data_IF_999533566232
#
_entry.id   IF_999533566232
#
_cell.length_a   1.000
_cell.length_b   1.000
_cell.length_c   1.000
_cell.angle_alpha   90.00
_cell.angle_beta   90.00
_cell.angle_gamma   90.00
#
_symmetry.space_group_name_H-M   'P 1'
#
loop_
_entity.id
_entity.type
_entity.pdbx_description
1 polymer ?
#
# COMPACT_ATOMS: atom_id res chain seq x y z
N UNK A 1 -24.73 -24.34 37.92
CA UNK A 1 -25.07 -23.00 37.67
C UNK A 1 -24.15 -22.69 36.70
N UNK A 2 -24.41 -22.67 35.75
CA UNK A 2 -23.93 -21.62 34.42
C UNK A 2 -24.38 -20.88 34.15
N UNK A 3 -23.37 -19.42 34.57
CA UNK A 3 -24.19 -17.39 34.49
C UNK A 3 -23.66 -17.69 32.92
N UNK A 4 -24.71 -17.54 31.81
CA UNK A 4 -24.79 -16.79 30.54
C UNK A 4 -24.29 -15.88 30.62
N UNK A 5 -23.83 -15.17 30.20
CA UNK A 5 -23.22 -13.31 30.17
C UNK A 5 -23.76 -13.02 28.60
N UNK A 6 -24.27 -12.37 28.57
CA UNK A 6 -24.80 -11.71 27.08
C UNK A 6 -24.06 -10.41 26.79
N UNK A 7 -24.00 -10.07 25.95
CA UNK A 7 -23.10 -9.33 24.64
C UNK A 7 -23.48 -7.49 24.86
N UNK A 8 -22.75 -7.05 25.87
CA UNK A 8 -22.69 -5.53 26.04
C UNK A 8 -22.48 -4.74 24.71
N UNK A 9 -23.52 -3.67 24.33
CA UNK A 9 -23.95 -3.18 23.45
C UNK A 9 -22.67 -2.25 22.54
N UNK A 10 -22.88 -1.95 21.61
CA UNK A 10 -21.73 -1.50 21.10
C UNK A 10 -21.80 -0.10 21.23
N UNK A 11 -20.60 0.72 21.08
CA UNK A 11 -20.19 2.28 21.21
C UNK A 11 -20.71 2.55 20.05
N UNK A 12 -21.07 3.79 19.76
CA UNK A 12 -21.27 4.53 19.03
C UNK A 12 -19.54 5.33 18.43
N UNK A 13 -18.79 5.40 17.31
CA UNK A 13 -17.77 6.42 16.49
C UNK A 13 -18.57 7.72 16.83
N UNK A 14 -18.05 9.00 17.82
CA UNK A 14 -18.50 9.90 17.60
C UNK A 14 -17.68 10.77 16.66
N UNK A 15 -18.25 11.41 16.22
CA UNK A 15 -17.97 12.44 14.55
C UNK A 15 -17.21 13.62 14.96
N UNK A 16 -15.89 13.60 14.83
CA UNK A 16 -14.76 14.79 14.82
C UNK A 16 -14.67 14.88 13.16
N UNK A 17 -15.22 16.37 12.69
CA UNK A 17 -14.90 17.26 11.76
C UNK A 17 -13.76 17.79 11.29
N UNK A 18 -12.61 17.82 10.48
CA UNK A 18 -11.38 18.82 9.99
C UNK A 18 -10.49 18.09 9.60
N UNK A 19 -9.90 17.84 8.09
CA UNK A 19 -10.03 18.79 7.37
C UNK A 19 -9.35 18.27 5.94
N UNK A 20 -10.18 18.13 5.02
CA UNK A 20 -9.24 18.33 3.42
C UNK A 20 -8.04 17.88 3.11
N UNK A 21 -7.91 16.94 3.38
CA UNK A 21 -6.95 16.05 1.87
C UNK A 21 -7.94 15.33 0.80
N UNK A 22 -7.83 16.00 -0.23
CA UNK A 22 -8.55 15.27 -1.66
C UNK A 22 -8.81 13.77 -1.58
N UNK A 23 -9.73 13.80 -1.39
CA UNK A 23 -10.70 12.26 -2.11
C UNK A 23 -9.89 11.20 -2.49
N UNK A 24 -9.51 10.50 -1.02
CA UNK A 24 -9.16 9.26 -0.26
C UNK A 24 -10.03 9.04 0.94
N UNK A 25 -11.40 8.07 0.36
CA UNK A 25 -11.97 7.47 1.09
C UNK A 25 -11.04 6.79 2.81
N UNK A 26 -11.01 7.36 4.05
CA UNK A 26 -10.10 6.82 4.88
C UNK A 26 -10.89 5.82 5.91
N UNK A 27 -10.53 4.72 5.78
CA UNK A 27 -10.99 3.39 6.01
C UNK A 27 -10.34 2.94 7.48
N UNK A 28 -11.05 3.72 8.57
CA UNK A 28 -10.53 3.32 9.77
C UNK A 28 -10.58 2.49 10.27
N UNK A 29 -9.45 1.72 10.92
CA UNK A 29 -9.67 -0.20 11.77
C UNK A 29 -9.16 0.92 13.39
N UNK A 30 -9.64 0.39 14.44
CA UNK A 30 -8.94 0.43 15.62
C UNK A 30 -8.44 -0.78 15.68
N UNK A 31 -7.31 -1.01 16.39
CA UNK A 31 -6.42 -2.05 17.42
C UNK A 31 -5.95 -1.66 18.70
N UNK A 32 -6.33 -2.96 19.56
CA UNK A 32 -5.93 -2.61 21.08
C UNK A 32 -4.34 -2.94 21.16
N UNK A 33 -3.59 -2.34 22.35
CA UNK A 33 -2.30 -2.20 22.55
C UNK A 33 -2.05 -3.52 23.31
N UNK A 34 -1.47 -4.21 23.21
CA UNK A 34 -1.46 -5.73 24.13
C UNK A 34 -0.80 -5.31 25.28
N UNK A 35 -1.01 -5.70 26.55
CA UNK A 35 -0.39 -5.58 28.12
C UNK A 35 1.26 -5.58 27.89
N UNK A 36 1.87 -5.96 26.73
CA UNK A 36 3.15 -5.83 26.63
C UNK A 36 3.49 -4.47 25.62
N UNK A 37 2.91 -3.95 25.00
CA UNK A 37 2.48 -2.79 24.95
C UNK A 37 3.04 -2.81 23.42
N UNK A 38 2.51 -3.37 23.03
CA UNK A 38 3.00 -3.82 21.37
C UNK A 38 1.24 -3.18 20.49
N UNK A 39 1.59 -2.39 19.45
CA UNK A 39 0.41 -2.44 18.45
C UNK A 39 0.83 -3.66 17.54
N UNK A 40 -0.23 -4.39 17.97
CA UNK A 40 -0.37 -5.25 16.64
C UNK A 40 -1.00 -4.89 15.14
N UNK A 41 -0.45 -5.32 14.26
CA UNK A 41 -0.64 -5.49 12.83
C UNK A 41 -1.80 -5.68 12.23
N UNK A 42 -3.08 -5.17 11.82
CA UNK A 42 -4.19 -6.21 11.73
C UNK A 42 -4.08 -6.24 10.31
N UNK A 43 -4.33 -7.54 9.92
CA UNK A 43 -3.94 -8.73 8.98
C UNK A 43 -4.46 -8.05 7.20
N UNK A 44 -5.46 -7.01 7.33
CA UNK A 44 -5.74 -6.34 6.35
C UNK A 44 -5.06 -5.26 6.39
N UNK A 45 -3.85 -5.01 6.65
CA UNK A 45 -3.34 -3.56 6.95
C UNK A 45 -1.61 -4.62 6.78
N UNK A 46 -1.50 -5.52 6.89
CA UNK A 46 -0.41 -6.87 6.91
C UNK A 46 -0.31 -7.00 5.29
N UNK A 47 -1.36 -7.66 4.94
CA UNK A 47 -1.46 -7.56 3.06
C UNK A 47 -1.71 -6.36 2.23
N UNK A 48 -2.20 -5.49 3.14
CA UNK A 48 -1.53 -3.96 2.15
C UNK A 48 -0.57 -3.58 1.91
N UNK A 49 0.05 -3.92 2.65
CA UNK A 49 1.68 -2.65 2.99
C UNK A 49 2.50 -3.94 2.78
N UNK A 50 2.11 -5.41 2.15
CA UNK A 50 3.08 -6.09 1.83
C UNK A 50 3.96 -6.76 3.47
N UNK A 51 3.68 -6.62 4.72
CA UNK A 51 4.42 -7.12 5.58
C UNK A 51 4.40 -8.66 5.93
N UNK A 52 5.44 -8.98 6.39
CA UNK A 52 5.61 -10.22 7.20
C UNK A 52 6.44 -10.29 8.10
N UNK A 53 6.18 -11.31 9.04
CA UNK A 53 7.45 -11.35 9.89
C UNK A 53 8.87 -10.87 9.88
N UNK A 54 9.39 -9.57 10.80
CA UNK A 54 10.43 -9.21 10.15
C UNK A 54 10.62 -7.94 9.66
N UNK A 55 9.42 -7.96 8.64
CA UNK A 55 9.17 -6.36 8.10
C UNK A 55 9.95 -5.24 8.75
N UNK A 56 10.60 -4.96 8.25
CA UNK A 56 10.73 -2.97 8.54
C UNK A 56 9.73 -1.93 8.35
N UNK A 57 9.18 -1.40 9.39
CA UNK A 57 8.34 -0.25 9.30
C UNK A 57 8.84 1.03 9.61
N UNK A 58 8.40 1.67 8.87
CA UNK A 58 8.97 3.60 9.72
C UNK A 58 7.45 4.40 10.09
N UNK A 59 7.68 4.75 11.24
CA UNK A 59 7.01 5.96 11.50
C UNK A 59 7.69 7.47 11.28
N UNK A 60 6.00 8.19 10.77
CA UNK A 60 6.14 9.85 10.64
C UNK A 60 5.05 10.58 11.20
N UNK A 61 5.84 11.39 11.49
CA UNK A 61 4.88 12.25 12.21
C UNK A 61 4.43 13.05 11.32
N UNK A 62 3.21 14.08 10.60
CA UNK A 62 2.39 14.86 10.18
C UNK A 62 2.03 15.28 10.83
N UNK A 63 1.79 16.31 11.60
CA UNK A 63 1.08 17.27 12.28
C UNK A 63 0.83 16.25 13.57
N UNK A 64 -1.12 16.02 14.02
CA UNK A 64 -1.46 15.16 14.52
C UNK A 64 -1.60 13.75 13.67
N UNK A 65 -0.95 13.82 12.72
CA UNK A 65 -1.48 12.39 11.93
C UNK A 65 0.20 11.57 12.28
N UNK A 66 0.36 10.17 12.57
CA UNK A 66 0.98 8.97 12.45
C UNK A 66 0.55 8.63 11.32
N UNK A 67 1.89 8.75 10.62
CA UNK A 67 1.65 7.39 9.06
C UNK A 67 2.89 6.43 9.15
N UNK A 68 1.78 5.15 9.20
CA UNK A 68 3.03 4.27 9.20
C UNK A 68 3.50 3.71 7.57
N UNK A 69 4.76 3.69 7.45
CA UNK A 69 5.08 2.83 5.71
C UNK A 69 6.25 1.88 6.16
N UNK A 70 6.00 0.74 4.89
CA UNK A 70 7.25 0.17 4.75
C UNK A 70 8.47 0.51 4.39
N UNK A 71 9.70 0.17 5.55
CA UNK A 71 10.44 0.66 4.87
C UNK A 71 10.69 -0.33 3.60
N UNK A 72 11.17 0.34 2.82
CA UNK A 72 11.96 -0.40 1.31
C UNK A 72 13.50 0.13 1.50
N UNK A 73 13.94 -1.26 1.39
CA UNK A 73 15.17 -0.88 1.65
C UNK A 73 15.94 -0.36 0.41
N UNK A 74 15.32 -0.32 -0.77
CA UNK A 74 15.51 -0.12 -2.50
C UNK A 74 14.20 0.56 -2.80
N UNK A 75 14.62 1.55 -3.63
CA UNK A 75 13.93 2.54 -4.18
C UNK A 75 13.45 1.56 -5.53
N UNK A 76 12.34 2.19 -6.33
CA UNK A 76 12.02 1.88 -7.98
C UNK A 76 12.96 2.21 -8.53
N UNK A 77 13.82 3.22 -8.77
CA UNK A 77 14.93 3.37 -9.10
C UNK A 77 15.94 2.15 -9.13
N UNK A 78 16.50 2.20 -7.71
CA UNK A 78 17.29 1.38 -7.04
C UNK A 78 17.05 -0.06 -7.91
N UNK A 79 16.23 -0.57 -7.86
CA UNK A 79 15.79 -1.78 -8.23
C UNK A 79 15.69 -2.01 -10.24
N UNK A 80 15.42 -1.16 -10.60
CA UNK A 80 15.44 -0.39 -12.31
C UNK A 80 17.26 -0.46 -12.25
N UNK A 81 17.98 0.30 -11.91
CA UNK A 81 19.02 0.23 -12.16
C UNK A 81 20.07 -1.30 -11.73
N UNK A 82 19.25 -1.75 -10.90
CA UNK A 82 19.96 -3.30 -10.84
C UNK A 82 19.92 -4.44 -11.67
N UNK A 83 18.49 -4.49 -12.01
CA UNK A 83 17.90 -5.18 -13.21
C UNK A 83 18.55 -4.72 -14.59
N UNK A 84 17.87 -3.32 -14.91
CA UNK A 84 18.04 -2.75 -16.13
C UNK A 84 19.69 -2.13 -15.90
N UNK A 85 20.50 -3.24 -16.09
CA UNK A 85 21.98 -2.34 -16.08
C UNK A 85 22.72 -1.15 -17.09
N UNK A 86 21.73 -1.37 -18.12
CA UNK A 86 21.76 -0.60 -19.65
C UNK A 86 20.40 0.54 -19.58
N UNK A 87 20.88 1.75 -19.66
CA UNK A 87 19.73 2.87 -20.09
C UNK A 87 19.52 2.52 -21.48
N UNK A 88 17.50 2.61 -21.62
CA UNK A 88 16.85 1.90 -22.96
C UNK A 88 17.33 3.04 -23.70
N UNK A 89 17.65 3.03 -25.23
CA UNK A 89 17.74 4.18 -25.97
C UNK A 89 16.56 4.89 -25.67
N UNK A 90 16.17 6.17 -25.50
CA UNK A 90 15.13 6.98 -25.83
C UNK A 90 14.82 7.19 -27.39
N UNK A 91 13.34 6.90 -27.41
CA UNK A 91 12.71 6.79 -28.45
C UNK A 91 11.44 7.76 -29.20
N UNK A 92 11.42 7.83 -29.81
CA UNK A 92 10.51 9.02 -30.16
C UNK A 92 9.26 8.27 -30.77
N UNK A 93 7.80 9.69 -30.32
CA UNK A 93 6.67 8.81 -30.28
C UNK A 93 6.15 8.08 -31.72
N UNK A 94 6.79 8.58 -32.68
CA UNK A 94 6.50 8.02 -34.06
C UNK A 94 7.34 6.81 -34.55
N UNK A 95 8.49 6.24 -33.61
CA UNK A 95 8.96 5.52 -33.68
C UNK A 95 8.26 4.33 -32.83
N UNK A 96 7.37 4.69 -31.54
CA UNK A 96 6.68 3.82 -30.84
C UNK A 96 5.31 3.68 -31.53
N UNK A 97 4.84 4.49 -32.35
CA UNK A 97 3.67 3.79 -32.83
C UNK A 97 4.17 3.25 -34.10
N UNK A 98 5.06 3.37 -34.94
CA UNK A 98 5.97 2.53 -36.40
C UNK A 98 5.98 0.88 -35.71
N UNK A 99 6.87 0.83 -34.42
CA UNK A 99 6.76 -0.09 -33.30
C UNK A 99 5.90 -1.07 -33.15
N UNK A 100 4.79 -0.43 -32.50
CA UNK A 100 3.30 -0.54 -32.20
C UNK A 100 2.54 -1.33 -33.42
N UNK A 101 2.48 -0.76 -34.41
CA UNK A 101 1.63 -1.13 -36.15
C UNK A 101 2.40 -2.34 -36.40
N UNK A 102 3.61 -2.44 -36.45
CA UNK A 102 4.63 -3.39 -36.53
C UNK A 102 4.12 -4.80 -35.59
N UNK A 103 4.50 -4.46 -34.65
CA UNK A 103 3.84 -5.45 -33.67
C UNK A 103 2.45 -6.12 -34.20
N UNK A 104 1.39 -5.84 -34.08
CA UNK A 104 0.17 -5.84 -34.73
C UNK A 104 0.04 -6.86 -35.63
N UNK A 105 0.81 -5.88 -36.56
CA UNK A 105 0.95 -6.85 -38.07
C UNK A 105 1.62 -8.35 -38.06
N UNK A 106 2.56 -8.41 -37.26
CA UNK A 106 3.37 -9.71 -37.27
C UNK A 106 2.38 -10.57 -36.49
N UNK A 107 1.73 -10.45 -35.54
CA UNK A 107 1.02 -11.33 -34.67
C UNK A 107 -0.79 -11.34 -35.39
N UNK A 108 -1.37 -10.23 -36.07
CA UNK A 108 -2.10 -11.05 -36.93
C UNK A 108 -1.63 -11.34 -38.40
N UNK A 109 -0.53 -11.62 -38.94
CA UNK A 109 -0.19 -12.48 -39.96
C UNK A 109 0.09 -13.74 -39.42
N UNK A 110 0.38 -14.44 -38.39
CA UNK A 110 0.45 -15.37 -37.24
C UNK A 110 -0.68 -16.63 -37.30
N UNK A 111 -2.08 -15.64 -37.51
CA UNK A 111 -3.33 -16.47 -37.63
C UNK A 111 -3.34 -16.66 -39.41
#
# INVERSE_FOLDING_TARGET
MPVIDLPRQGNKPHSGSGTAHAGREVETIETKITSQGQIPVPARIQRKLGLAPGSKIEWCERGDEVVIRRVSAYTSKDIHEAVFAKKPRQRTVQEMDKCIRRHFRRQHARR
#
